data_IF_767970431904
#
_entry.id   IF_767970431904
#
_cell.length_a   1.000
_cell.length_b   1.000
_cell.length_c   1.000
_cell.angle_alpha   90.00
_cell.angle_beta   90.00
_cell.angle_gamma   90.00
#
_symmetry.space_group_name_H-M   'P 1'
#
loop_
_entity.id
_entity.type
_entity.pdbx_description
1 polymer ?
#
# COMPACT_ATOMS: atom_id res chain seq x y z
N UNK A 1 -23.47 1.40 -11.42
CA UNK A 1 -22.68 -0.33 -11.14
C UNK A 1 -21.90 0.74 -9.87
N UNK A 2 -22.22 0.08 -8.99
CA UNK A 2 -21.19 0.06 -7.50
C UNK A 2 -20.61 -1.32 -8.02
N UNK A 3 -19.20 -0.70 -8.33
CA UNK A 3 -17.60 -1.68 -8.48
C UNK A 3 -17.56 -1.39 -6.72
N UNK A 4 -17.29 -2.25 -6.51
CA UNK A 4 -16.97 -2.66 -4.81
C UNK A 4 -15.54 -2.26 -4.79
N UNK A 5 -15.25 -1.50 -4.24
CA UNK A 5 -13.88 -1.25 -3.60
C UNK A 5 -13.33 -2.22 -2.82
N UNK A 6 -13.08 -3.00 -3.14
CA UNK A 6 -12.26 -4.86 -2.28
C UNK A 6 -10.87 -3.98 -2.45
N UNK A 7 -10.23 -3.93 -0.97
CA UNK A 7 -9.12 -3.84 -0.74
C UNK A 7 -8.28 -5.24 -1.05
N UNK A 8 -7.03 -5.41 -1.99
CA UNK A 8 -7.01 -6.45 -2.54
C UNK A 8 -5.42 -6.77 -1.70
N UNK A 9 -4.92 -7.87 -0.86
CA UNK A 9 -3.77 -7.79 -0.72
C UNK A 9 -2.94 -8.67 -1.46
N UNK A 10 -1.66 -8.12 -1.77
CA UNK A 10 -1.04 -8.42 -2.60
C UNK A 10 0.46 -9.00 -2.50
N UNK A 11 1.10 -9.68 -2.63
CA UNK A 11 2.43 -10.04 -2.51
C UNK A 11 3.56 -9.48 -3.43
N UNK A 12 4.71 -8.60 -3.31
CA UNK A 12 5.11 -7.84 -4.19
C UNK A 12 6.68 -8.54 -4.30
N UNK A 13 7.23 -9.32 -5.22
CA UNK A 13 8.32 -9.88 -5.55
C UNK A 13 9.36 -8.90 -5.87
N UNK A 14 10.48 -8.24 -4.87
CA UNK A 14 10.99 -7.23 -5.12
C UNK A 14 12.88 -7.90 -4.50
N UNK A 15 13.40 -8.60 -6.06
CA UNK A 15 14.78 -9.27 -6.12
C UNK A 15 14.08 -10.81 -5.41
N UNK A 16 15.52 -11.06 -4.03
CA UNK A 16 14.98 -12.22 -3.48
C UNK A 16 13.94 -12.07 -2.36
N UNK A 17 13.39 -11.17 -1.99
CA UNK A 17 12.51 -10.75 -1.04
C UNK A 17 10.83 -10.52 -1.53
N UNK A 18 10.41 -10.81 -0.80
CA UNK A 18 8.63 -10.32 -0.92
C UNK A 18 7.75 -9.67 0.18
N UNK A 19 7.05 -8.81 -0.10
CA UNK A 19 6.92 -7.08 0.61
C UNK A 19 4.94 -7.32 0.67
N UNK A 20 4.30 -7.15 1.55
CA UNK A 20 3.02 -7.10 1.67
C UNK A 20 2.78 -5.67 1.66
N UNK A 21 1.41 -5.61 0.71
CA UNK A 21 0.94 -4.86 -0.30
C UNK A 21 -0.79 -4.59 0.19
N UNK A 22 -1.77 -3.60 -0.06
CA UNK A 22 -2.62 -3.32 0.02
C UNK A 22 -3.05 -3.01 -1.65
N UNK A 23 -3.42 -3.45 -2.43
CA UNK A 23 -3.89 -2.38 -3.97
C UNK A 23 -4.93 -2.62 -3.96
N UNK A 24 -5.48 -1.45 -4.30
CA UNK A 24 -7.02 -0.98 -4.73
C UNK A 24 -7.07 -0.28 -6.20
N UNK A 25 -7.42 -1.15 -7.16
CA UNK A 25 -7.16 -0.83 -8.87
C UNK A 25 -8.93 -0.58 -8.86
N UNK A 26 -9.81 1.02 -9.29
CA UNK A 26 -10.62 1.41 -9.93
C UNK A 26 -10.55 0.90 -11.69
N UNK A 27 -11.66 0.35 -12.37
CA UNK A 27 -11.78 -0.39 -13.32
C UNK A 27 -11.44 0.60 -14.77
N UNK A 28 -11.63 2.20 -14.52
CA UNK A 28 -11.31 2.97 -14.83
C UNK A 28 -9.85 4.05 -14.09
N UNK A 29 -8.90 3.26 -13.86
CA UNK A 29 -8.48 4.27 -13.29
C UNK A 29 -7.26 4.89 -14.07
N UNK A 30 -6.83 6.19 -14.27
CA UNK A 30 -6.04 6.42 -15.07
C UNK A 30 -4.42 6.61 -14.77
N UNK A 31 -4.17 5.96 -13.49
CA UNK A 31 -2.74 5.78 -12.86
C UNK A 31 -3.45 4.97 -11.43
N UNK A 32 -1.76 4.77 -11.14
CA UNK A 32 -1.68 4.45 -9.84
C UNK A 32 -0.80 5.06 -9.24
N UNK A 33 -1.11 5.22 -7.91
CA UNK A 33 -0.08 5.97 -6.66
C UNK A 33 0.24 4.78 -5.58
N UNK A 34 1.72 4.91 -5.55
CA UNK A 34 2.35 4.30 -5.05
C UNK A 34 2.94 4.75 -3.25
N UNK A 35 2.80 4.30 -2.43
CA UNK A 35 2.78 5.18 -0.79
C UNK A 35 4.26 4.30 -0.34
N UNK A 36 5.47 5.43 0.01
CA UNK A 36 6.59 4.93 0.61
C UNK A 36 6.04 4.95 1.88
N UNK A 37 5.99 4.42 2.73
CA UNK A 37 5.52 4.73 4.33
C UNK A 37 7.03 5.24 4.99
N UNK A 38 7.06 6.35 5.75
CA UNK A 38 8.41 6.57 7.11
C UNK A 38 8.93 5.17 7.54
N UNK A 39 10.00 5.54 8.20
CA UNK A 39 10.52 4.56 9.47
C UNK A 39 9.80 4.42 10.44
N UNK A 40 9.62 3.59 10.89
CA UNK A 40 8.36 2.82 12.19
C UNK A 40 6.99 2.92 11.92
N UNK A 41 6.69 3.23 10.37
CA UNK A 41 5.13 3.21 9.63
C UNK A 41 5.45 2.09 8.85
N UNK A 42 4.01 1.54 8.59
CA UNK A 42 3.80 0.17 7.45
C UNK A 42 2.56 0.59 6.52
N UNK A 43 2.40 -0.09 6.10
CA UNK A 43 1.12 -0.33 5.01
C UNK A 43 -0.15 0.17 5.45
N UNK A 44 -0.55 0.29 6.96
CA UNK A 44 -1.40 0.18 7.61
C UNK A 44 -1.60 1.53 8.42
N UNK A 45 -0.15 2.24 7.96
CA UNK A 45 -0.86 4.03 7.92
C UNK A 45 -1.81 4.65 8.42
N UNK A 46 -2.65 5.04 9.22
CA UNK A 46 -3.83 5.79 9.02
C UNK A 46 -3.60 6.87 8.12
N UNK A 47 -2.88 7.89 8.43
CA UNK A 47 -2.48 9.17 7.43
C UNK A 47 -2.49 8.40 5.96
N UNK A 48 -1.63 7.78 5.43
CA UNK A 48 -1.48 6.76 4.32
C UNK A 48 -2.53 6.68 3.59
N UNK A 49 -3.46 5.34 4.80
CA UNK A 49 -4.42 5.32 4.15
C UNK A 49 -6.05 6.43 3.93
N UNK A 50 -5.65 7.04 4.56
CA UNK A 50 -6.63 8.50 4.92
C UNK A 50 -6.19 8.98 3.13
N UNK A 51 -5.22 9.41 2.55
CA UNK A 51 -5.10 10.27 1.46
C UNK A 51 -4.76 8.79 0.46
N UNK A 52 -5.30 8.12 0.58
CA UNK A 52 -4.92 6.60 -0.52
C UNK A 52 -7.23 6.76 -0.64
N UNK A 53 -7.19 6.89 0.39
CA UNK A 53 -8.86 7.04 0.06
C UNK A 53 -9.36 8.60 -0.85
N UNK A 54 -8.83 9.56 -0.49
CA UNK A 54 -8.98 10.66 -1.28
C UNK A 54 -8.86 10.37 -2.80
N UNK A 55 -7.31 9.89 -2.92
CA UNK A 55 -6.91 9.86 -4.40
C UNK A 55 -8.04 8.87 -5.04
N UNK A 56 -8.68 7.84 -4.39
CA UNK A 56 -9.67 6.62 -4.91
C UNK A 56 -10.96 7.27 -5.18
N UNK A 57 -11.28 8.64 -4.46
CA UNK A 57 -12.43 9.25 -4.99
C UNK A 57 -12.11 10.32 -6.30
N UNK A 58 -11.00 10.32 -5.84
CA UNK A 58 -10.14 11.42 -7.48
C UNK A 58 -10.02 10.83 -8.72
N UNK A 59 -10.55 9.14 -8.63
CA UNK A 59 -10.68 8.07 -9.66
C UNK A 59 -9.12 7.64 -9.84
N UNK A 60 -8.11 7.69 -8.70
CA UNK A 60 -6.64 6.87 -8.90
C UNK A 60 -6.91 5.88 -7.98
N UNK A 61 -6.01 4.71 -8.34
CA UNK A 61 -5.95 3.67 -7.93
C UNK A 61 -4.29 4.05 -6.84
N UNK A 62 -4.52 2.85 -6.03
CA UNK A 62 -3.53 3.08 -5.31
C UNK A 62 -3.18 1.70 -4.26
N UNK A 63 -2.03 1.80 -4.18
CA UNK A 63 -0.72 0.79 -3.34
C UNK A 63 -0.11 1.29 -2.47
N UNK A 64 -0.29 0.47 -1.17
CA UNK A 64 0.18 0.75 -0.40
C UNK A 64 1.10 -1.00 0.14
N UNK A 65 2.10 -0.44 0.69
CA UNK A 65 3.53 -1.69 0.54
C UNK A 65 4.04 -1.69 1.62
N UNK A 66 4.54 -2.54 2.00
CA UNK A 66 5.54 -2.66 3.59
C UNK A 66 6.93 -2.37 2.94
N UNK A 67 7.64 -1.32 2.99
CA UNK A 67 9.10 -1.50 2.64
C UNK A 67 10.21 -1.92 2.81
N UNK A 68 10.05 -2.91 4.15
CA UNK A 68 10.51 -3.31 5.17
C UNK A 68 9.79 -5.12 5.03
N UNK A 69 10.67 -5.98 4.74
CA UNK A 69 10.28 -7.65 5.51
C UNK A 69 10.19 -7.42 6.90
N UNK A 70 9.13 -8.54 7.27
CA UNK A 70 8.52 -8.49 8.92
C UNK A 70 9.90 -8.93 9.67
N UNK A 71 11.29 -9.37 9.54
CA UNK A 71 12.24 -9.73 9.83
C UNK A 71 13.32 -7.83 9.86
N UNK A 72 13.33 -7.39 8.53
CA UNK A 72 13.80 -6.34 9.26
C UNK A 72 12.98 -5.05 9.76
N UNK A 73 11.42 -5.08 9.97
CA UNK A 73 11.05 -4.01 10.27
C UNK A 73 11.25 -4.28 12.08
N UNK A 74 11.74 -5.79 12.48
CA UNK A 74 11.50 -6.04 13.82
C UNK A 74 13.28 -5.76 13.97
N UNK A 75 14.12 -5.71 13.15
CA UNK A 75 15.53 -5.06 13.09
C UNK A 75 15.61 -3.39 13.54
N UNK A 76 15.02 -2.23 12.45
CA UNK A 76 14.75 -1.33 12.90
C UNK A 76 13.75 -0.63 14.26
N UNK A 77 13.21 -1.49 14.70
CA UNK A 77 12.09 -1.00 15.96
C UNK A 77 13.70 -1.23 16.70
N UNK A 78 14.37 -1.89 16.80
CA UNK A 78 15.61 -2.47 18.06
C UNK A 78 16.42 -0.91 18.35
N UNK A 79 16.74 -0.17 16.80
CA UNK A 79 17.64 0.71 16.80
C UNK A 79 16.68 2.14 17.14
#
# INVERSE_FOLDING_TARGET
MQTQEKEHVVRIQAGSVSLEGTVNLLRDAQGIVVFAHGSGSSRHSPRNRYVAGVLRTAGLGTLLFDLLTAEEERQDMRT
#
